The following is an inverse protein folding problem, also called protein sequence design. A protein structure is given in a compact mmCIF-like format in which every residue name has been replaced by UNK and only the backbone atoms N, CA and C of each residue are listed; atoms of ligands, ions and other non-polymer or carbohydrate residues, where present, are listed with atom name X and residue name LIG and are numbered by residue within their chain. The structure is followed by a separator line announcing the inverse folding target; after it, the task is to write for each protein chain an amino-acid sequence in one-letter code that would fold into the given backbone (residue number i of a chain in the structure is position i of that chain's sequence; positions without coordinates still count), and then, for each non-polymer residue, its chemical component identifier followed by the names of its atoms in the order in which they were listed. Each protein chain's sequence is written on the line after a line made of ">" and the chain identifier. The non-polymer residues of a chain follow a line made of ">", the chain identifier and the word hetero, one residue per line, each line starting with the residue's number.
data_IF_879112753953
#
_entry.id   IF_879112753953
#
_cell.length_a   1.000
_cell.length_b   1.000
_cell.length_c   1.000
_cell.angle_alpha   90.00
_cell.angle_beta   90.00
_cell.angle_gamma   90.00
#
_symmetry.space_group_name_H-M   'P 1'
#
loop_
_entity.id
_entity.type
_entity.pdbx_description
1 polymer ?
#
# COMPACT_ATOMS: atom_id res chain seq x y z
N UNK A 1 4.37 -13.43 -16.08
CA UNK A 1 3.21 -13.42 -16.45
C UNK A 1 3.51 -12.17 -17.35
N UNK A 2 2.61 -12.67 -18.61
CA UNK A 2 2.54 -10.96 -19.43
C UNK A 2 1.88 -9.93 -18.88
N UNK A 3 2.56 -9.03 -19.38
CA UNK A 3 2.07 -7.84 -18.58
C UNK A 3 1.02 -7.14 -18.55
N UNK A 4 0.63 -7.10 -19.64
CA UNK A 4 -1.20 -7.19 -20.18
C UNK A 4 -1.94 -7.71 -19.25
N UNK A 5 -1.78 -9.06 -18.64
CA UNK A 5 -2.50 -9.80 -17.96
C UNK A 5 -2.29 -9.59 -15.90
N UNK A 6 -0.80 -9.01 -16.01
CA UNK A 6 -0.77 -8.16 -14.63
C UNK A 6 -1.61 -7.62 -14.52
N UNK A 7 -1.60 -5.79 -15.88
CA UNK A 7 -1.84 -4.62 -15.40
C UNK A 7 -3.46 -5.01 -15.56
N UNK A 8 -4.23 -6.46 -16.01
CA UNK A 8 -5.79 -6.26 -15.80
C UNK A 8 -5.90 -7.26 -15.22
N UNK A 9 -5.19 -7.80 -15.03
CA UNK A 9 -5.08 -9.23 -13.34
C UNK A 9 -5.28 -8.80 -12.32
N UNK A 10 -4.67 -7.56 -11.92
CA UNK A 10 -4.05 -7.12 -10.48
C UNK A 10 -5.91 -6.58 -9.60
N UNK A 11 -5.96 -7.19 -8.57
CA UNK A 11 -6.34 -6.66 -7.48
C UNK A 11 -6.56 -5.97 -6.09
N UNK A 12 -6.83 -5.48 -5.87
CA UNK A 12 -6.89 -5.02 -4.33
C UNK A 12 -7.20 -6.24 -3.70
N UNK A 13 -6.10 -6.49 -2.89
CA UNK A 13 -6.53 -8.35 -2.09
C UNK A 13 -6.44 -7.61 -0.80
N UNK A 14 -7.62 -7.87 -0.07
CA UNK A 14 -7.94 -8.02 1.28
C UNK A 14 -8.32 -8.61 2.33
N UNK A 15 -8.05 -10.54 2.20
CA UNK A 15 -7.71 -11.62 2.81
C UNK A 15 -6.37 -12.26 1.78
N UNK A 16 -5.90 -12.40 3.29
CA UNK A 16 -4.19 -13.13 2.84
C UNK A 16 -4.06 -13.85 4.15
N UNK A 17 -3.75 -15.21 2.95
CA UNK A 17 -2.78 -16.50 3.65
C UNK A 17 -1.98 -16.05 4.86
N UNK A 18 -2.15 -16.89 5.97
CA UNK A 18 -1.13 -16.80 6.86
C UNK A 18 0.42 -17.74 7.00
N UNK A 19 1.01 -17.00 6.10
CA UNK A 19 2.32 -17.48 5.24
C UNK A 19 2.93 -16.58 4.84
N UNK A 20 4.57 -16.68 5.52
CA UNK A 20 5.52 -15.52 5.33
C UNK A 20 5.80 -15.45 3.90
N UNK A 21 6.29 -14.57 3.37
CA UNK A 21 6.92 -13.50 2.35
C UNK A 21 8.46 -13.64 2.39
N UNK A 22 8.93 -14.07 1.23
CA UNK A 22 10.40 -14.31 1.86
C UNK A 22 11.36 -13.01 1.50
N UNK A 23 12.41 -12.94 2.52
CA UNK A 23 12.86 -11.54 2.34
C UNK A 23 13.33 -11.19 0.74
N UNK A 24 13.70 -12.06 0.05
CA UNK A 24 14.40 -12.24 -1.30
C UNK A 24 13.11 -12.04 -2.46
N UNK A 25 11.83 -12.21 -1.67
CA UNK A 25 10.85 -12.04 -3.13
C UNK A 25 10.12 -10.63 -2.30
N UNK A 26 10.69 -9.80 -1.47
CA UNK A 26 10.64 -8.60 -1.06
C UNK A 26 11.52 -7.86 -1.95
N UNK A 27 12.55 -8.12 -1.84
CA UNK A 27 14.08 -7.16 -2.53
C UNK A 27 13.26 -7.50 -3.67
N UNK A 28 12.87 -8.41 -4.39
CA UNK A 28 12.40 -8.53 -5.90
C UNK A 28 11.49 -7.18 -6.39
N UNK A 29 10.50 -7.31 -5.10
CA UNK A 29 9.54 -6.26 -5.44
C UNK A 29 10.21 -4.80 -5.10
N UNK A 30 10.79 -4.32 -4.64
CA UNK A 30 11.74 -3.10 -4.03
C UNK A 30 12.41 -2.93 -5.69
N UNK A 31 13.13 -3.94 -6.13
CA UNK A 31 13.72 -3.87 -7.51
C UNK A 31 13.31 -3.15 -8.31
N UNK A 32 12.09 -3.90 -8.59
CA UNK A 32 10.93 -3.32 -9.62
C UNK A 32 10.40 -2.13 -9.54
N UNK A 33 10.13 -1.83 -8.08
CA UNK A 33 9.46 0.02 -7.49
C UNK A 33 10.21 0.72 -8.11
N UNK A 34 11.45 0.65 -8.27
CA UNK A 34 12.86 1.80 -8.32
C UNK A 34 12.81 1.61 -10.15
N UNK A 35 12.23 0.60 -10.64
CA UNK A 35 12.07 0.68 -12.34
C UNK A 35 11.12 1.52 -12.16
N UNK A 36 10.68 2.71 -11.65
CA UNK A 36 9.29 3.65 -12.23
C UNK A 36 10.37 4.39 -12.32
N UNK A 37 10.04 5.59 -12.82
CA UNK A 37 10.67 6.88 -13.61
C UNK A 37 10.49 7.69 -12.14
N UNK A 38 11.20 8.71 -12.63
CA UNK A 38 10.63 9.94 -11.44
C UNK A 38 11.45 11.04 -12.48
N UNK A 39 11.02 12.48 -11.36
CA UNK A 39 10.92 13.46 -11.96
C UNK A 39 12.58 13.94 -11.65
N UNK A 40 13.00 14.31 -13.28
CA UNK A 40 14.71 14.27 -13.31
C UNK A 40 15.31 13.04 -12.62
N UNK A 41 15.04 12.19 -12.82
CA UNK A 41 15.69 11.21 -12.02
C UNK A 41 16.26 10.92 -10.77
N UNK A 42 15.27 11.90 -9.77
CA UNK A 42 15.70 12.34 -8.10
C UNK A 42 15.15 10.88 -7.25
N UNK A 43 14.35 9.96 -7.37
CA UNK A 43 14.18 8.38 -6.70
C UNK A 43 13.77 8.57 -5.78
N UNK A 44 12.97 9.68 -4.91
CA UNK A 44 13.01 10.36 -4.08
C UNK A 44 12.10 8.91 -2.71
N UNK A 45 12.01 7.89 -3.28
CA UNK A 45 11.52 6.81 -2.66
C UNK A 45 12.49 6.24 -1.74
N UNK A 46 11.80 5.36 -0.07
CA UNK A 46 12.62 5.12 0.63
C UNK A 46 11.45 4.05 1.06
N UNK A 47 12.13 2.68 1.24
CA UNK A 47 10.81 1.77 1.68
C UNK A 47 11.55 1.33 3.21
N UNK A 48 9.87 1.47 4.05
CA UNK A 48 10.44 1.18 5.17
C UNK A 48 9.29 -0.66 5.47
N UNK A 49 9.73 -1.50 5.61
CA UNK A 49 9.05 -2.70 5.67
C UNK A 49 9.03 -3.53 7.10
N UNK A 50 8.11 -4.15 7.67
CA UNK A 50 7.70 -5.04 8.75
C UNK A 50 6.92 -6.43 8.27
N UNK A 51 7.38 -7.22 8.60
CA UNK A 51 6.69 -8.52 8.63
C UNK A 51 7.05 -9.19 9.64
N UNK A 52 6.45 -8.11 10.93
CA UNK A 52 6.66 -8.69 12.61
C UNK A 52 5.37 -8.71 12.55
N UNK A 53 4.25 -9.56 12.79
CA UNK A 53 2.71 -9.96 13.01
C UNK A 53 2.74 -9.19 14.05
N UNK A 54 3.29 -9.02 15.38
CA UNK A 54 2.93 -8.40 16.42
C UNK A 54 3.68 -7.15 16.15
N UNK A 55 3.90 -6.38 15.70
CA UNK A 55 4.39 -5.01 15.19
C UNK A 55 2.72 -4.43 14.12
N UNK A 56 2.60 -5.34 13.26
CA UNK A 56 1.47 -5.57 12.09
C UNK A 56 -0.08 -5.22 13.65
N UNK A 57 -0.47 -6.06 13.93
CA UNK A 57 -1.34 -6.20 14.75
C UNK A 57 -0.99 -4.89 15.94
N UNK A 58 0.09 -4.14 16.45
CA UNK A 58 -0.13 -2.85 16.90
C UNK A 58 -0.78 -2.15 16.39
N UNK A 59 0.48 -1.50 14.91
CA UNK A 59 -0.11 -0.52 14.42
C UNK A 59 -1.30 -0.34 13.55
N UNK A 60 -2.19 -2.08 13.64
CA UNK A 60 -3.07 -1.76 12.85
C UNK A 60 -4.38 -1.25 14.17
N UNK A 61 -4.11 -1.44 15.20
CA UNK A 61 -4.73 -1.28 16.26
C UNK A 61 -4.33 0.37 16.62
N UNK A 62 -3.59 0.76 16.59
CA UNK A 62 -3.13 2.43 16.54
C UNK A 62 -3.91 3.32 15.69
N UNK A 63 -4.02 2.77 14.45
CA UNK A 63 -4.36 3.41 13.30
C UNK A 63 -5.73 3.33 13.46
N UNK A 64 -6.49 2.53 13.45
CA UNK A 64 -8.01 2.45 14.09
C UNK A 64 -8.54 3.27 14.75
N UNK A 65 -7.43 3.18 16.22
CA UNK A 65 -8.10 4.19 17.50
C UNK A 65 -7.77 5.92 16.92
N UNK A 66 -6.67 5.77 15.89
CA UNK A 66 -6.83 7.28 15.39
C UNK A 66 -7.74 7.98 14.31
N UNK A 67 -8.20 6.56 13.72
CA UNK A 67 -9.23 6.89 13.04
C UNK A 67 -10.62 7.12 13.54
N UNK A 68 -11.02 6.48 14.48
CA UNK A 68 -11.89 7.07 15.07
C UNK A 68 -12.39 7.96 15.71
N UNK A 69 -11.03 8.57 16.13
CA UNK A 69 -10.96 10.18 16.65
C UNK A 69 -10.52 11.35 15.72
N UNK A 70 -10.60 10.82 14.62
CA UNK A 70 -10.41 11.81 13.51
C UNK A 70 -11.18 11.74 12.62
N UNK A 71 -12.08 10.89 12.28
CA UNK A 71 -13.06 11.44 11.49
C UNK A 71 -14.42 11.03 12.11
N UNK A 72 -15.51 11.81 11.47
CA UNK A 72 -17.03 11.16 11.76
C UNK A 72 -17.32 9.59 11.84
N UNK A 73 -18.15 9.70 13.25
CA UNK A 73 -18.46 8.19 13.37
C UNK A 73 -19.02 7.57 12.18
N UNK A 74 -20.38 8.11 11.17
CA UNK A 74 -20.50 8.00 10.14
C UNK A 74 -19.32 7.45 9.03
N UNK A 75 -18.56 8.84 8.77
CA UNK A 75 -17.18 8.06 7.58
C UNK A 75 -16.37 7.06 8.18
N UNK A 76 -16.55 6.51 9.68
CA UNK A 76 -15.74 5.10 9.62
C UNK A 76 -16.76 4.45 9.74
N UNK A 77 -17.80 4.29 10.12
CA UNK A 77 -18.74 3.01 9.47
C UNK A 77 -18.95 2.79 7.60
N UNK A 78 -18.40 3.75 7.38
CA UNK A 78 -18.67 3.78 5.69
C UNK A 78 -17.37 3.36 5.17
N UNK A 79 -16.24 3.90 5.72
CA UNK A 79 -14.88 2.82 5.22
C UNK A 79 -14.70 1.69 5.90
N UNK A 80 -15.56 1.32 6.69
CA UNK A 80 -15.15 -0.40 6.72
C UNK A 80 -15.96 -1.14 6.19
N UNK A 81 -17.51 -0.59 5.88
CA UNK A 81 -18.40 -1.21 4.73
C UNK A 81 -17.17 -1.36 3.50
N UNK A 82 -16.80 -0.15 2.64
CA UNK A 82 -16.51 -0.13 1.52
C UNK A 82 -14.78 -0.68 1.31
N UNK A 83 -14.53 -0.95 2.86
CA UNK A 83 -13.16 -1.86 3.02
C UNK A 83 -13.40 -3.23 2.93
N UNK A 84 -14.84 -3.21 3.57
CA UNK A 84 -14.85 -5.35 3.59
C UNK A 84 -14.13 -5.40 5.06
N UNK A 85 -14.00 -4.98 6.69
CA UNK A 85 -12.91 -5.24 7.14
C UNK A 85 -14.16 -6.32 8.06
N UNK A 86 -13.78 -7.34 8.22
CA UNK A 86 -14.38 -8.38 9.11
C UNK A 86 -14.07 -7.97 10.21
N UNK A 87 -15.17 -8.70 11.02
CA UNK A 87 -15.54 -8.24 12.89
C UNK A 87 -13.87 -8.16 13.69
N UNK A 88 -12.76 -8.62 12.93
CA UNK A 88 -11.20 -7.75 13.68
C UNK A 88 -11.19 -7.13 13.46
N UNK A 89 -11.28 -6.21 12.77
CA UNK A 89 -11.07 -4.77 12.18
C UNK A 89 -9.56 -4.46 11.93
N UNK A 90 -8.68 -5.46 11.48
CA UNK A 90 -7.84 -5.84 10.84
C UNK A 90 -7.27 -4.57 9.79
N UNK A 91 -7.12 -3.22 9.89
CA UNK A 91 -6.68 -2.47 8.87
C UNK A 91 -5.44 -3.10 8.06
N UNK A 92 -4.94 -3.67 7.99
CA UNK A 92 -4.08 -4.53 7.38
C UNK A 92 -4.03 -5.88 6.49
N UNK A 93 -6.02 -6.26 6.39
CA UNK A 93 -6.39 -7.28 6.53
C UNK A 93 -6.09 -8.50 6.61
N UNK A 94 -5.45 -8.74 7.69
CA UNK A 94 -4.24 -9.87 8.06
C UNK A 94 -2.88 -10.39 7.05
N UNK A 95 -2.77 -9.32 6.23
CA UNK A 95 -1.45 -9.40 5.87
C UNK A 95 0.03 -9.36 6.98
N UNK A 96 0.89 -10.59 6.00
CA UNK A 96 2.02 -11.01 6.88
C UNK A 96 2.92 -9.86 6.29
N UNK A 97 2.73 -8.55 5.56
CA UNK A 97 3.90 -7.57 5.26
C UNK A 97 3.59 -6.74 5.21
N UNK A 98 3.62 -5.56 5.56
CA UNK A 98 3.58 -3.86 5.20
C UNK A 98 5.01 -3.37 4.60
N UNK A 99 4.72 -2.48 3.54
CA UNK A 99 6.01 -1.53 3.08
C UNK A 99 5.22 0.04 2.85
N UNK A 100 5.64 0.59 3.34
CA UNK A 100 5.58 1.67 3.28
C UNK A 100 6.79 2.50 2.57
N UNK A 101 6.12 3.17 1.76
CA UNK A 101 6.79 3.76 0.57
C UNK A 101 6.86 5.15 1.03
N UNK A 102 8.03 5.71 0.93
CA UNK A 102 8.33 7.46 1.92
C UNK A 102 8.83 7.84 0.52
N UNK A 103 8.55 9.30 0.69
CA UNK A 103 9.47 10.23 0.22
C UNK A 103 10.42 10.73 0.98
N UNK A 104 11.53 11.86 0.40
CA UNK A 104 12.11 12.36 1.10
C UNK A 104 11.72 13.13 0.60
N UNK A 105 11.82 14.88 1.35
CA UNK A 105 11.07 16.19 1.16
C UNK A 105 11.57 17.11 0.27
N UNK A 106 12.61 16.96 -1.05
CA UNK A 106 13.56 18.09 -1.60
C UNK A 106 12.53 18.06 -3.23
N UNK A 107 11.61 17.07 -3.55
CA UNK A 107 11.28 16.88 -5.16
C UNK A 107 9.63 17.22 -4.30
N UNK A 108 9.67 17.97 -5.75
CA UNK A 108 8.12 18.76 -5.89
C UNK A 108 7.50 17.80 -6.84
N UNK A 109 7.82 16.69 -7.27
CA UNK A 109 6.91 15.20 -7.67
C UNK A 109 6.90 13.87 -6.69
N UNK A 110 7.60 13.93 -5.80
CA UNK A 110 8.22 13.52 -4.79
C UNK A 110 7.04 11.59 -4.48
N UNK A 111 5.82 12.74 -4.63
CA UNK A 111 4.87 11.65 -4.02
C UNK A 111 4.05 10.80 -5.37
N UNK A 112 3.92 11.81 -6.26
CA UNK A 112 3.70 10.97 -7.33
C UNK A 112 4.81 9.76 -8.08
N UNK A 113 5.77 10.33 -7.40
CA UNK A 113 6.99 9.38 -8.32
C UNK A 113 7.26 8.01 -6.98
N UNK A 114 6.60 8.12 -6.15
CA UNK A 114 6.15 6.95 -5.04
C UNK A 114 5.44 6.45 -5.61
N UNK A 115 4.17 6.80 -5.56
CA UNK A 115 2.72 6.12 -6.69
C UNK A 115 3.22 5.34 -7.57
N UNK A 116 4.11 6.20 -8.65
CA UNK A 116 4.68 4.81 -9.62
C UNK A 116 5.28 3.91 -9.38
N UNK A 117 6.07 4.03 -8.31
CA UNK A 117 7.04 2.69 -7.76
C UNK A 117 6.18 1.89 -7.26
N UNK A 118 4.94 2.53 -6.21
CA UNK A 118 4.39 1.69 -5.64
C UNK A 118 3.29 0.34 -6.91
N UNK A 119 2.94 1.07 -8.05
CA UNK A 119 1.93 0.24 -9.12
C UNK A 119 3.23 -0.41 -9.71
N UNK A 120 4.26 -0.02 -9.73
CA UNK A 120 5.34 -1.66 -10.91
C UNK A 120 5.46 -2.35 -9.19
N UNK A 121 5.67 -2.34 -8.19
CA UNK A 121 5.44 -2.88 -6.71
C UNK A 121 4.48 -3.69 -6.85
N UNK A 122 3.33 -3.42 -7.19
CA UNK A 122 1.79 -3.83 -7.12
C UNK A 122 2.16 -4.45 -8.51
N UNK A 123 2.04 -4.40 -9.41
CA UNK A 123 1.86 -5.12 -10.46
C UNK A 123 3.65 -6.20 -10.33
N UNK A 124 3.97 -6.67 -10.22
CA UNK A 124 5.47 -7.20 -9.77
C UNK A 124 5.31 -8.49 -9.04
N UNK A 125 4.43 -7.76 -7.83
CA UNK A 125 4.03 -8.79 -6.60
C UNK A 125 2.76 -9.69 -7.47
N UNK A 126 1.65 -9.28 -7.98
CA UNK A 126 0.60 -10.30 -8.76
C UNK A 126 1.34 -11.05 -9.89
N UNK A 127 2.29 -10.63 -10.60
CA UNK A 127 3.02 -11.43 -11.15
C UNK A 127 4.01 -12.91 -11.05
N UNK A 128 3.97 -12.59 -9.68
CA UNK A 128 4.73 -13.56 -8.87
C UNK A 128 3.67 -14.72 -8.09
N UNK A 129 2.16 -13.82 -8.16
CA UNK A 129 1.47 -14.90 -7.74
C UNK A 129 1.16 -14.35 -5.86
N UNK A 130 1.57 -13.25 -5.62
CA UNK A 130 1.06 -12.10 -4.50
C UNK A 130 -0.13 -11.13 -4.85
N UNK A 131 -0.97 -10.89 -3.45
CA UNK A 131 -1.89 -10.32 -3.65
C UNK A 131 -1.08 -8.73 -2.75
N UNK A 132 -1.63 -7.76 -3.09
CA UNK A 132 -1.10 -6.49 -2.70
C UNK A 132 -2.66 -5.63 -2.46
N UNK A 133 -2.65 -4.72 -1.28
CA UNK A 133 -3.64 -3.27 -1.08
C UNK A 133 -2.97 -2.11 -0.85
N UNK A 134 -3.16 -1.12 -1.14
CA UNK A 134 -2.78 0.01 -1.37
C UNK A 134 -3.86 0.55 0.25
N UNK A 135 -2.85 1.07 1.88
CA UNK A 135 -3.89 1.31 3.06
C UNK A 135 -3.72 2.72 3.02
N UNK A 136 -4.59 3.19 2.06
CA UNK A 136 -4.85 4.62 2.13
C UNK A 136 -4.98 5.53 3.58
N UNK A 137 -5.99 4.80 3.79
CA UNK A 137 -6.36 5.49 5.46
C UNK A 137 -5.73 5.14 6.55
N UNK A 138 -4.13 4.17 6.22
CA UNK A 138 -3.04 4.96 7.15
C UNK A 138 -2.36 5.60 7.03
N UNK A 139 -2.36 6.54 6.10
CA UNK A 139 -1.73 7.59 5.78
C UNK A 139 -1.75 8.91 7.21
N UNK A 140 -2.83 9.06 7.50
CA UNK A 140 -3.25 10.54 8.82
C UNK A 140 -2.15 9.87 9.81
N UNK A 141 -2.73 9.00 9.93
CA UNK A 141 -1.88 8.43 11.33
C UNK A 141 0.07 8.46 11.26
N UNK A 142 0.59 7.85 10.07
CA UNK A 142 1.80 8.01 9.97
C UNK A 142 2.57 9.34 9.75
N UNK A 143 1.38 10.39 9.39
CA UNK A 143 2.09 11.58 9.57
C UNK A 143 2.18 11.86 10.99
N UNK A 144 1.11 11.46 12.19
CA UNK A 144 1.41 11.91 13.14
C UNK A 144 2.67 11.77 13.56
N UNK A 145 3.55 12.36 15.03
CA UNK A 145 4.84 12.43 15.74
C UNK A 145 4.55 10.71 15.88
N UNK A 146 3.84 10.02 16.83
CA UNK A 146 3.38 8.43 17.14
C UNK A 146 3.44 7.91 15.86
N UNK A 147 2.83 8.21 15.26
CA UNK A 147 2.88 7.18 13.54
C UNK A 147 4.32 6.85 12.53
N UNK A 148 4.96 8.43 13.19
CA UNK A 148 6.81 8.60 12.75
C UNK A 148 7.33 7.18 13.00
N UNK A 149 7.40 7.61 14.78
CA UNK A 149 8.06 7.06 15.16
C UNK A 149 8.13 5.57 15.52
N UNK A 150 6.58 5.34 14.99
CA UNK A 150 6.09 3.60 15.35
C UNK A 150 6.42 2.93 13.61
N UNK A 151 7.50 3.43 12.79
CA UNK A 151 7.63 3.07 11.68
C UNK A 151 8.98 3.33 11.44
N UNK A 152 9.71 4.00 12.94
CA UNK A 152 11.12 4.64 12.38
C UNK A 152 11.04 5.38 11.59
N UNK A 153 10.62 5.90 11.11
CA UNK A 153 10.27 7.13 9.55
C UNK A 153 11.20 8.31 9.75
N UNK A 154 12.14 8.52 9.22
CA UNK A 154 13.25 9.81 9.19
C UNK A 154 12.76 10.47 9.42
N UNK A 155 13.51 11.63 10.14
CA UNK A 155 13.06 13.08 10.15
C UNK A 155 12.27 13.83 9.02
N UNK A 156 13.14 13.58 7.99
CA UNK A 156 13.20 14.64 6.80
C UNK A 156 12.50 13.84 5.51
N UNK A 157 11.52 12.05 5.70
CA UNK A 157 10.89 11.53 4.97
C UNK A 157 8.98 11.89 5.19
N UNK A 158 8.63 11.60 4.57
CA UNK A 158 7.52 11.91 4.52
C UNK A 158 6.56 10.00 4.01
N UNK A 159 5.46 9.41 4.77
CA UNK A 159 5.08 8.21 4.06
C UNK A 159 3.84 8.39 3.08
N UNK A 160 3.77 7.65 2.26
CA UNK A 160 2.83 8.16 0.96
C UNK A 160 2.38 7.16 0.30
N UNK A 161 2.98 5.58 0.24
CA UNK A 161 2.26 5.07 -0.03
C UNK A 161 2.53 3.15 0.38
N UNK A 162 1.69 3.12 2.03
CA UNK A 162 1.76 2.23 2.47
C UNK A 162 0.42 0.87 2.12
N UNK A 163 1.32 -0.10 1.60
CA UNK A 163 1.16 -1.28 0.92
C UNK A 163 1.53 -2.35 1.51
N UNK A 164 0.15 -2.79 1.73
CA UNK A 164 0.22 -4.43 2.04
C UNK A 164 0.17 -5.94 1.43
N UNK A 165 1.02 -6.75 1.96
CA UNK A 165 1.53 -7.51 1.29
C UNK A 165 1.46 -8.99 1.57
N UNK A 166 0.76 -10.21 0.51
CA UNK A 166 0.86 -11.56 0.90
C UNK A 166 0.24 -12.85 -0.17
N UNK A 167 0.45 -13.81 0.15
CA UNK A 167 -0.29 -14.78 -0.76
C UNK A 167 -1.99 -14.59 -0.28
N UNK A 168 -2.67 -14.42 -1.20
CA UNK A 168 -4.18 -14.27 -1.37
C UNK A 168 -4.80 -15.81 -1.02
N UNK A 169 -5.77 -15.49 -0.15
CA UNK A 169 -6.63 -16.75 0.73
C UNK A 169 -7.74 -16.77 -0.58
N UNK A 170 -8.30 -15.32 -0.97
CA UNK A 170 -8.96 -15.18 -1.99
C UNK A 170 -9.11 -14.27 -2.94
N UNK A 171 -9.61 -14.05 -4.38
CA UNK A 171 -9.40 -13.55 -5.27
C UNK A 171 -10.98 -12.85 -5.41
N UNK A 172 -11.22 -11.40 -5.54
CA UNK A 172 -12.09 -10.62 -5.80
C UNK A 172 -12.59 -10.66 -7.09
N UNK A 173 -13.48 -10.76 -8.00
CA UNK A 173 -14.07 -10.66 -8.94
C UNK A 173 -13.79 -9.52 -9.62
N UNK A 174 -13.78 -9.34 -10.99
CA UNK A 174 -12.89 -8.14 -11.65
C UNK A 174 -14.52 -7.37 -11.51
N UNK A 175 -14.10 -6.36 -10.82
CA UNK A 175 -15.09 -4.85 -10.93
C UNK A 175 -14.78 -4.36 -12.21
N UNK A 176 -16.18 -3.76 -13.21
CA UNK A 176 -15.83 -3.67 -14.67
C UNK A 176 -15.56 -2.02 -14.51
N UNK A 177 -14.80 -1.53 -15.59
CA UNK A 177 -14.21 0.36 -15.32
C UNK A 177 -15.12 0.54 -16.40
N UNK A 178 -14.99 2.23 -16.02
CA UNK A 178 -16.19 3.38 -16.86
C UNK A 178 -15.40 3.18 -18.09
N UNK A 179 -15.70 3.42 -19.13
CA UNK A 179 -15.77 3.81 -20.30
C UNK A 179 -14.04 5.18 -20.34
N UNK A 180 -12.91 4.80 -20.48
CA UNK A 180 -12.09 6.25 -20.84
C UNK A 180 -12.68 7.52 -21.41
N UNK A 181 -13.16 8.75 -20.98
CA UNK A 181 -13.03 9.95 -21.39
C UNK A 181 -12.03 10.34 -22.12
N UNK A 182 -11.87 10.41 -23.59
CA UNK A 182 -11.03 11.00 -24.53
C UNK A 182 -11.35 11.91 -25.04
N UNK A 183 -10.56 13.43 -25.18
CA UNK A 183 -10.55 14.45 -25.83
C UNK A 183 -9.71 14.69 -26.63
N UNK A 184 -9.83 14.66 -27.97
CA UNK A 184 -8.83 15.00 -28.81
C UNK A 184 -8.33 16.45 -29.04
N UNK A 185 -7.35 17.06 -29.00
CA UNK A 185 -6.85 18.16 -28.99
C UNK A 185 -6.18 18.96 -30.54
N UNK A 186 -7.06 18.66 -31.74
CA UNK A 186 -6.61 18.63 -32.95
C UNK A 186 -6.51 20.02 -33.21
#
# INVERSE_FOLDING_TARGET
>A
MELTKAIYGRRAIRNFKQVSVSRETLKLLVDAAIQAPSAMNEQPWCFYITDDAQKLDRLSAEITNHLRVTISEEAFRTHREETREDATHHIFHGAPVLIVIASHYKSTWAIEDCFLAAQNLMLMAHSMGLGTCLIGSALSYFQTVRGRKSINLAEHHRAVAPVVIGYPASVPSRIGRAPARVRWLD
#
